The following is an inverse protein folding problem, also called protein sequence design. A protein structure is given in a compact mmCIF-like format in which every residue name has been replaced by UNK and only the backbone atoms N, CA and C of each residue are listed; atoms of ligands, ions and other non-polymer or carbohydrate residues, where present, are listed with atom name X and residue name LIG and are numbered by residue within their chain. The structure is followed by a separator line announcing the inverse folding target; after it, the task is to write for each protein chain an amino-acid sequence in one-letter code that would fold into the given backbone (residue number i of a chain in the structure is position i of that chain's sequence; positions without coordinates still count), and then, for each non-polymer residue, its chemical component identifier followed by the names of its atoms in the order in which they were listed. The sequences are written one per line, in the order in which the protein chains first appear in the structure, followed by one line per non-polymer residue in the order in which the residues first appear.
data_IF_397334261654
#
_entry.id   IF_397334261654
#
_cell.length_a   1.000
_cell.length_b   1.000
_cell.length_c   1.000
_cell.angle_alpha   90.00
_cell.angle_beta   90.00
_cell.angle_gamma   90.00
#
_symmetry.space_group_name_H-M   'P 1'
#
loop_
_entity.id
_entity.type
_entity.pdbx_description
1 polymer ?
#
# COMPACT_ATOMS: atom_id res chain seq x y z
N UNK A 1 81.97 20.45 43.69
CA UNK A 1 80.77 20.35 45.38
C UNK A 1 80.04 21.53 44.32
N UNK A 2 78.92 20.83 43.67
CA UNK A 2 77.46 22.36 43.27
C UNK A 2 76.42 20.59 42.92
N UNK A 3 75.75 20.83 43.80
CA UNK A 3 73.98 20.27 43.31
C UNK A 3 73.68 20.64 43.21
N UNK A 4 73.06 19.93 41.47
CA UNK A 4 72.11 20.40 41.24
C UNK A 4 70.63 19.53 40.98
N UNK A 5 69.68 19.76 42.16
CA UNK A 5 68.58 19.32 42.17
C UNK A 5 67.94 19.21 40.47
N UNK A 6 66.95 19.05 40.07
CA UNK A 6 66.04 18.58 39.36
C UNK A 6 64.91 18.72 39.33
N UNK A 7 63.63 19.69 38.80
CA UNK A 7 62.39 20.12 39.52
C UNK A 7 61.61 18.59 38.80
N UNK A 8 60.69 18.38 40.34
CA UNK A 8 59.69 17.59 40.18
C UNK A 8 58.61 18.35 38.59
N UNK A 9 58.18 17.02 37.81
CA UNK A 9 57.42 17.16 36.92
C UNK A 9 55.86 17.16 37.74
N UNK A 10 55.00 18.07 37.15
CA UNK A 10 53.93 17.42 37.48
C UNK A 10 52.88 17.01 36.50
N UNK A 11 52.64 16.68 37.61
CA UNK A 11 50.88 14.82 37.20
C UNK A 11 50.25 16.14 36.35
N UNK A 12 50.08 15.97 35.22
CA UNK A 12 48.38 16.49 34.77
C UNK A 12 47.67 15.85 34.89
N UNK A 13 46.47 15.78 35.69
CA UNK A 13 45.12 14.86 35.90
C UNK A 13 44.66 15.00 34.57
N UNK A 14 44.42 13.46 34.01
CA UNK A 14 43.33 13.37 33.24
C UNK A 14 41.82 13.41 33.38
N UNK A 15 41.41 14.72 32.91
CA UNK A 15 40.08 15.02 33.69
C UNK A 15 39.20 13.92 32.42
N UNK A 16 38.57 12.70 33.00
CA UNK A 16 37.59 11.99 32.51
C UNK A 16 36.94 13.02 32.24
N UNK A 17 36.45 13.61 30.81
CA UNK A 17 35.17 14.35 30.41
C UNK A 17 34.15 13.04 30.75
N UNK A 18 33.20 12.67 31.41
CA UNK A 18 32.36 12.34 31.60
C UNK A 18 31.01 12.61 30.05
N UNK A 19 30.66 11.72 29.97
CA UNK A 19 29.48 11.88 28.42
C UNK A 19 28.66 12.59 29.02
N UNK A 20 28.14 13.89 28.33
CA UNK A 20 27.39 14.81 28.90
C UNK A 20 25.37 14.11 28.90
N UNK A 21 25.56 13.99 29.79
CA UNK A 21 24.20 13.50 29.80
C UNK A 21 22.99 14.15 29.07
N UNK A 22 22.59 13.96 27.96
CA UNK A 22 21.80 14.38 27.32
C UNK A 22 20.35 14.80 28.04
N UNK A 23 19.65 15.58 27.73
CA UNK A 23 18.77 16.25 28.83
C UNK A 23 17.60 15.64 28.40
N UNK A 24 16.88 15.20 29.55
CA UNK A 24 14.87 14.40 29.08
C UNK A 24 14.48 14.94 27.78
N UNK A 25 14.54 15.85 27.80
CA UNK A 25 13.81 16.59 26.48
C UNK A 25 14.49 16.48 24.77
N UNK A 26 15.98 16.35 24.66
CA UNK A 26 16.43 15.61 23.96
C UNK A 26 16.44 14.05 23.40
N UNK A 27 16.46 13.49 24.55
CA UNK A 27 15.99 11.59 24.34
C UNK A 27 14.68 11.88 24.06
N UNK A 28 13.20 12.66 24.89
CA UNK A 28 12.18 12.61 24.07
C UNK A 28 12.05 12.68 22.78
N UNK A 29 12.65 13.99 22.09
CA UNK A 29 12.48 14.17 20.56
C UNK A 29 13.19 13.17 20.03
N UNK A 30 14.26 12.58 20.38
CA UNK A 30 14.61 11.10 19.72
C UNK A 30 13.64 10.36 19.78
N UNK A 31 13.42 9.84 20.95
CA UNK A 31 11.93 8.47 20.58
C UNK A 31 10.90 9.05 20.03
N UNK A 32 10.33 10.38 19.73
CA UNK A 32 9.45 10.66 18.99
C UNK A 32 9.45 10.28 17.38
N UNK A 33 10.89 10.98 17.45
CA UNK A 33 11.54 10.51 15.90
C UNK A 33 11.82 9.19 15.89
N UNK A 34 12.29 8.49 16.22
CA UNK A 34 12.54 6.72 15.48
C UNK A 34 11.54 6.82 16.32
N UNK A 35 10.09 6.80 16.80
CA UNK A 35 8.63 6.21 16.79
C UNK A 35 8.25 6.16 15.43
N UNK A 36 8.11 7.61 15.02
CA UNK A 36 7.82 8.47 13.53
C UNK A 36 8.22 7.66 12.78
N UNK A 37 9.37 6.90 12.91
CA UNK A 37 10.35 6.52 11.56
C UNK A 37 9.83 5.00 11.55
N UNK A 38 9.67 4.47 12.19
CA UNK A 38 8.85 3.22 12.40
C UNK A 38 7.07 3.02 12.17
N UNK A 39 6.77 4.20 11.99
CA UNK A 39 5.41 4.26 11.83
C UNK A 39 5.28 4.72 10.43
N UNK A 40 6.26 5.77 10.12
CA UNK A 40 6.46 5.85 8.39
C UNK A 40 6.84 4.95 7.97
N UNK A 41 7.69 4.09 8.09
CA UNK A 41 8.22 3.19 7.44
C UNK A 41 6.88 1.60 7.50
N UNK A 42 5.52 1.83 8.17
CA UNK A 42 4.68 1.00 8.01
C UNK A 42 5.54 -0.25 9.59
N UNK A 43 6.32 -0.22 9.52
CA UNK A 43 6.98 -0.98 10.94
C UNK A 43 6.45 -1.19 12.07
N UNK A 44 5.45 -0.36 12.95
CA UNK A 44 4.92 -0.51 13.68
C UNK A 44 3.35 0.12 13.14
N UNK A 45 2.20 0.37 13.49
CA UNK A 45 0.79 0.68 13.04
C UNK A 45 0.39 1.63 14.56
N UNK A 46 0.82 0.77 16.01
CA UNK A 46 0.15 1.63 16.86
C UNK A 46 1.49 2.44 17.57
N UNK A 47 0.93 3.55 18.05
CA UNK A 47 1.69 4.80 18.87
C UNK A 47 2.17 4.25 19.80
N UNK A 48 2.19 3.43 20.51
CA UNK A 48 2.43 2.58 22.10
C UNK A 48 3.33 1.75 21.42
N UNK A 49 3.57 1.06 20.70
CA UNK A 49 4.44 -0.01 20.25
C UNK A 49 5.53 0.26 19.54
N UNK A 50 4.87 1.68 18.33
CA UNK A 50 6.49 2.23 18.02
C UNK A 50 7.23 2.84 19.05
N UNK A 51 6.48 3.95 20.09
CA UNK A 51 7.12 4.26 21.44
C UNK A 51 7.75 3.67 22.09
N UNK A 52 7.42 1.95 22.57
CA UNK A 52 8.60 1.19 23.07
C UNK A 52 9.35 0.72 22.58
N UNK A 53 9.33 -0.31 21.50
CA UNK A 53 10.39 -0.20 20.26
C UNK A 53 11.28 0.87 19.94
N UNK A 54 11.18 2.27 19.82
CA UNK A 54 11.86 3.40 19.80
C UNK A 54 12.48 3.35 20.97
N UNK A 55 11.82 3.41 22.17
CA UNK A 55 12.66 3.40 23.59
C UNK A 55 13.78 2.52 23.83
N UNK A 56 12.97 1.44 23.38
CA UNK A 56 14.00 0.08 23.50
C UNK A 56 15.78 0.67 22.88
N UNK A 57 15.71 1.14 21.73
CA UNK A 57 16.45 1.33 20.66
C UNK A 57 17.45 2.63 21.29
N UNK A 58 16.80 3.20 22.11
CA UNK A 58 17.34 4.39 22.25
C UNK A 58 18.23 4.68 23.98
N UNK A 59 17.22 3.44 24.54
CA UNK A 59 17.90 3.51 26.19
C UNK A 59 18.45 2.54 26.13
N UNK A 60 19.39 2.37 26.95
CA UNK A 60 20.68 0.94 27.55
C UNK A 60 19.60 0.42 28.45
N UNK A 61 18.53 1.10 29.23
CA UNK A 61 17.68 0.70 30.23
C UNK A 61 16.16 1.32 30.25
N UNK A 62 15.51 1.13 31.16
CA UNK A 62 14.23 1.03 31.06
C UNK A 62 13.95 2.81 30.97
N UNK A 63 13.02 3.18 30.04
CA UNK A 63 12.79 4.36 30.05
C UNK A 63 11.94 5.26 30.88
N UNK A 64 12.09 5.97 31.69
CA UNK A 64 11.46 7.12 32.70
C UNK A 64 10.25 8.00 31.62
N UNK A 65 8.87 7.80 32.66
CA UNK A 65 7.81 8.22 31.73
C UNK A 65 7.95 9.66 31.19
N UNK A 66 8.97 10.80 31.89
CA UNK A 66 9.00 11.62 31.16
C UNK A 66 10.05 12.20 30.17
N UNK A 67 10.55 10.68 29.62
CA UNK A 67 11.32 10.72 28.12
C UNK A 67 10.55 10.22 27.47
N UNK A 68 9.62 9.52 27.26
CA UNK A 68 8.89 9.02 26.82
C UNK A 68 7.73 10.26 25.60
N UNK A 69 7.60 10.12 24.35
CA UNK A 69 6.74 11.35 23.81
C UNK A 69 5.36 10.91 24.50
N UNK A 70 5.07 11.87 24.15
CA UNK A 70 2.98 12.12 23.88
C UNK A 70 2.98 11.41 22.61
N UNK A 71 1.64 10.71 21.95
CA UNK A 71 1.15 10.41 20.67
C UNK A 71 1.17 11.11 19.74
N UNK A 72 0.81 12.75 20.47
CA UNK A 72 0.91 13.81 19.73
C UNK A 72 1.98 14.51 19.04
N UNK A 73 3.07 14.15 19.88
CA UNK A 73 4.53 14.54 19.73
C UNK A 73 5.06 13.19 18.49
N UNK A 74 4.78 11.82 18.73
CA UNK A 74 4.72 11.30 17.49
C UNK A 74 4.17 11.65 16.06
N UNK A 75 2.65 11.73 16.19
CA UNK A 75 2.21 12.29 15.48
C UNK A 75 2.81 13.57 14.68
N UNK A 76 2.91 14.58 15.26
CA UNK A 76 3.88 15.67 14.65
C UNK A 76 5.30 15.10 13.89
N UNK A 77 5.84 14.34 14.39
CA UNK A 77 7.67 13.82 13.83
C UNK A 77 7.06 13.17 12.50
N UNK A 78 5.76 11.76 12.32
CA UNK A 78 5.73 11.22 11.17
C UNK A 78 4.99 12.69 10.09
N UNK A 79 4.41 13.20 10.78
CA UNK A 79 4.01 14.58 9.54
C UNK A 79 4.93 15.44 8.73
N UNK A 80 5.92 15.57 9.63
CA UNK A 80 7.28 16.21 9.40
C UNK A 80 8.16 15.50 8.56
N UNK A 81 8.37 13.92 8.39
CA UNK A 81 8.34 13.13 8.11
C UNK A 81 8.22 13.15 6.49
N UNK A 82 6.56 12.86 5.98
CA UNK A 82 5.68 13.15 4.95
C UNK A 82 5.77 14.08 4.27
N UNK A 83 6.22 15.64 4.92
CA UNK A 83 6.13 16.76 4.21
C UNK A 83 7.46 16.55 3.49
N UNK A 84 8.86 16.01 4.32
CA UNK A 84 9.97 15.86 3.91
C UNK A 84 10.22 15.00 2.59
N UNK A 85 9.42 14.14 2.85
CA UNK A 85 9.35 12.77 1.47
C UNK A 85 8.61 13.06 0.30
N UNK A 86 7.13 13.52 0.89
CA UNK A 86 6.21 13.10 0.07
C UNK A 86 5.69 14.62 -0.56
N UNK A 87 6.28 15.64 -0.11
CA UNK A 87 6.36 16.99 -0.96
C UNK A 87 4.89 17.56 -1.54
N UNK A 88 4.70 17.89 -2.73
CA UNK A 88 3.12 18.34 -2.98
C UNK A 88 2.51 17.71 -3.16
N UNK A 89 3.11 16.02 -3.72
CA UNK A 89 2.43 14.85 -4.07
C UNK A 89 1.11 14.44 -2.90
N UNK A 90 1.66 14.93 -1.64
CA UNK A 90 0.98 14.74 -0.37
C UNK A 90 -0.39 15.67 -0.50
N UNK A 91 -0.33 16.84 -1.15
CA UNK A 91 -1.49 17.98 -1.37
C UNK A 91 -2.37 17.46 -2.04
N UNK A 92 -2.05 16.65 -2.98
CA UNK A 92 -2.73 16.02 -4.13
C UNK A 92 -3.48 14.58 -3.93
N UNK A 93 -2.48 13.73 -2.99
CA UNK A 93 -3.27 12.42 -2.64
C UNK A 93 -4.44 13.07 -1.32
N UNK A 94 -4.25 13.69 -0.86
CA UNK A 94 -5.40 14.24 0.17
C UNK A 94 -6.51 14.60 -0.48
N UNK A 95 -6.56 15.64 -1.07
CA UNK A 95 -7.59 15.74 -2.21
C UNK A 95 -8.08 14.78 -2.85
N UNK A 96 -7.38 14.02 -3.82
CA UNK A 96 -8.22 12.51 -4.23
C UNK A 96 -7.96 11.76 -3.28
N UNK A 97 -8.22 11.44 -1.86
CA UNK A 97 -8.47 10.66 -0.98
C UNK A 97 -10.24 11.47 -0.07
N UNK A 98 -9.86 12.54 -0.05
CA UNK A 98 -11.33 13.23 -0.38
C UNK A 98 -12.25 12.97 -0.99
N UNK A 99 -11.95 13.38 -1.95
CA UNK A 99 -12.89 12.76 -3.21
C UNK A 99 -13.22 11.28 -3.23
N UNK A 100 -12.09 10.51 -2.98
CA UNK A 100 -13.23 8.88 -2.99
C UNK A 100 -13.93 9.04 -1.66
N UNK A 101 -13.49 9.70 -0.61
CA UNK A 101 -14.35 9.37 0.73
C UNK A 101 -15.65 9.59 0.32
N UNK A 102 -15.78 10.91 -0.23
CA UNK A 102 -16.68 11.43 -0.57
C UNK A 102 -18.02 10.35 -1.43
N UNK A 103 -17.29 10.18 -2.39
CA UNK A 103 -17.58 8.88 -3.07
C UNK A 103 -18.38 7.64 -2.11
N UNK A 104 -17.58 7.22 -1.74
CA UNK A 104 -18.23 5.94 -0.49
C UNK A 104 -19.20 6.41 0.73
N UNK A 105 -18.92 7.40 0.73
CA UNK A 105 -20.20 8.05 1.71
C UNK A 105 -21.37 8.35 1.21
N UNK A 106 -21.29 8.63 -0.24
CA UNK A 106 -22.88 8.80 -0.87
C UNK A 106 -23.27 7.46 -1.34
N UNK A 107 -21.94 6.79 -1.50
CA UNK A 107 -23.02 4.99 -1.82
C UNK A 107 -23.57 4.49 -0.56
N UNK A 108 -22.85 5.11 1.21
CA UNK A 108 -23.29 4.47 2.12
C UNK A 108 -24.17 5.62 2.43
N UNK A 109 -24.58 6.53 2.18
CA UNK A 109 -25.38 7.57 2.24
C UNK A 109 -26.51 7.15 3.58
N UNK A 110 -27.50 5.67 3.04
CA UNK A 110 -28.13 5.25 3.95
C UNK A 110 -28.26 5.35 5.76
N UNK A 111 -26.59 5.27 5.85
CA UNK A 111 -25.80 4.86 7.11
C UNK A 111 -25.36 6.25 7.63
N UNK A 112 -25.67 6.85 7.91
CA UNK A 112 -25.36 8.25 7.92
C UNK A 112 -23.64 8.37 8.00
N UNK A 113 -22.63 7.84 7.25
CA UNK A 113 -21.16 8.10 7.45
C UNK A 113 -20.99 9.32 7.61
N UNK A 114 -19.75 9.13 8.27
CA UNK A 114 -19.04 10.50 9.49
C UNK A 114 -17.46 9.85 8.78
N UNK A 115 -16.83 10.68 7.93
CA UNK A 115 -15.25 10.92 7.63
C UNK A 115 -14.11 11.43 9.08
N UNK A 116 -14.14 10.63 9.11
CA UNK A 116 -13.05 10.78 10.40
C UNK A 116 -11.37 10.42 10.06
N UNK A 117 -10.11 10.65 10.98
CA UNK A 117 -9.11 10.32 10.99
C UNK A 117 -8.05 10.95 9.91
N UNK A 118 -7.48 10.60 9.36
CA UNK A 118 -6.54 11.69 8.48
C UNK A 118 -6.39 12.22 7.48
N UNK A 119 -7.36 11.56 6.60
CA UNK A 119 -7.91 12.35 5.52
C UNK A 119 -8.99 13.29 5.92
N UNK A 120 -9.44 13.25 6.98
CA UNK A 120 -10.19 14.72 7.22
C UNK A 120 -9.44 15.34 7.89
N UNK A 121 -8.52 15.24 8.42
CA UNK A 121 -7.61 16.60 9.18
C UNK A 121 -6.60 16.99 8.68
N UNK A 122 -6.23 15.70 7.39
CA UNK A 122 -4.99 16.30 6.51
C UNK A 122 -3.89 15.91 7.03
N UNK A 123 -3.82 15.06 7.91
CA UNK A 123 -2.71 14.33 8.74
C UNK A 123 -2.00 12.75 7.83
N UNK A 124 -2.65 13.32 6.56
CA UNK A 124 -2.13 11.67 5.65
C UNK A 124 -0.66 11.81 5.79
N UNK A 125 -0.38 10.83 5.34
CA UNK A 125 1.28 10.26 5.00
C UNK A 125 1.10 8.87 3.66
N UNK A 126 1.80 8.34 2.86
CA UNK A 126 1.73 7.23 2.22
C UNK A 126 1.26 6.15 2.39
N UNK A 127 0.03 5.42 2.07
CA UNK A 127 -0.32 4.50 2.66
C UNK A 127 -1.05 4.61 3.88
N UNK A 128 -1.72 6.22 3.97
CA UNK A 128 -3.09 6.31 5.49
C UNK A 128 -4.53 6.07 4.53
N UNK A 129 -5.05 4.87 5.38
CA UNK A 129 -6.66 4.54 5.08
C UNK A 129 -7.60 5.89 5.41
N UNK A 130 -8.71 5.44 4.88
CA UNK A 130 -9.40 6.36 5.04
C UNK A 130 -10.73 5.62 5.70
N UNK A 131 -10.58 6.55 6.87
CA UNK A 131 -11.52 6.06 7.86
C UNK A 131 -12.96 6.40 8.08
N UNK A 132 -13.69 6.01 7.44
CA UNK A 132 -15.30 6.48 8.35
C UNK A 132 -16.15 5.13 9.45
N UNK A 133 -16.90 6.19 10.13
CA UNK A 133 -17.72 5.85 10.81
C UNK A 133 -19.22 5.79 10.20
N UNK A 134 -19.71 4.27 10.60
CA UNK A 134 -21.06 4.56 9.91
C UNK A 134 -22.03 3.84 11.06
N UNK A 135 -23.63 4.11 10.86
CA UNK A 135 -24.50 4.21 12.09
C UNK A 135 -25.46 2.62 11.50
N UNK A 136 -25.63 1.67 11.98
CA UNK A 136 -26.49 0.77 11.60
C UNK A 136 -26.79 -0.80 12.63
N UNK A 137 -27.65 -0.61 12.72
CA UNK A 137 -28.45 -1.88 13.38
C UNK A 137 -28.41 -3.60 12.40
N UNK A 138 -27.96 -3.10 11.30
CA UNK A 138 -27.57 -4.59 10.04
C UNK A 138 -26.84 -4.16 9.79
N UNK A 139 -25.68 -5.30 9.86
CA UNK A 139 -24.55 -5.65 9.02
C UNK A 139 -24.56 -5.63 7.75
N UNK A 140 -25.69 -6.85 7.86
CA UNK A 140 -26.17 -7.26 6.02
C UNK A 140 -26.79 -6.12 5.21
N UNK A 141 -27.08 -5.35 6.01
CA UNK A 141 -28.13 -4.46 5.09
C UNK A 141 -26.89 -3.21 4.46
N UNK A 142 -25.66 -3.07 5.37
CA UNK A 142 -24.19 -2.34 4.80
C UNK A 142 -23.72 -3.22 3.81
N UNK A 143 -23.46 -4.30 3.80
CA UNK A 143 -22.68 -5.41 2.86
C UNK A 143 -23.61 -5.51 1.75
N UNK A 144 -25.13 -5.13 1.64
CA UNK A 144 -25.60 -5.41 0.56
C UNK A 144 -25.85 -4.19 0.01
N UNK A 145 -25.69 -3.19 0.55
CA UNK A 145 -25.35 -1.78 -0.30
C UNK A 145 -23.36 -1.47 -0.97
N UNK A 146 -22.64 -2.31 -0.32
CA UNK A 146 -21.50 -2.37 -0.71
C UNK A 146 -21.21 -3.40 -2.19
N UNK A 147 -22.61 -4.45 -1.67
CA UNK A 147 -22.30 -5.36 -3.17
C UNK A 147 -23.09 -4.43 -4.40
N UNK A 148 -24.03 -4.02 -3.89
CA UNK A 148 -24.98 -3.29 -4.90
C UNK A 148 -24.19 -2.16 -5.96
N UNK A 149 -23.18 -1.41 -5.12
CA UNK A 149 -21.89 -1.35 -6.13
C UNK A 149 -20.70 -2.04 -6.85
N UNK A 150 -21.26 -3.54 -6.07
CA UNK A 150 -19.52 -4.15 -7.02
C UNK A 150 -18.41 -3.87 -6.09
N UNK A 151 -18.83 -3.09 -4.84
CA UNK A 151 -17.55 -3.06 -4.26
C UNK A 151 -16.92 -4.27 -2.56
N UNK A 152 -16.06 -4.85 -3.78
CA UNK A 152 -15.37 -6.13 -2.40
C UNK A 152 -15.06 -5.41 -1.02
N UNK A 153 -15.41 -6.60 -0.11
CA UNK A 153 -14.72 -6.15 0.92
C UNK A 153 -14.66 -7.40 2.10
N UNK A 154 -13.82 -6.91 3.18
CA UNK A 154 -14.07 -8.21 3.94
C UNK A 154 -14.43 -7.84 5.57
N UNK A 155 -15.12 -8.51 6.49
CA UNK A 155 -15.54 -7.97 7.53
C UNK A 155 -14.64 -8.87 9.08
N UNK A 156 -14.19 -7.74 9.78
CA UNK A 156 -13.72 -7.80 10.86
C UNK A 156 -14.40 -7.81 12.39
N UNK A 157 -14.31 -8.50 13.10
CA UNK A 157 -14.99 -8.50 14.43
C UNK A 157 -13.81 -8.32 15.02
N UNK A 158 -13.55 -7.21 15.83
CA UNK A 158 -12.61 -7.18 16.98
C UNK A 158 -13.40 -6.90 18.57
N UNK A 159 -13.35 -7.86 19.24
CA UNK A 159 -13.32 -7.94 20.63
C UNK A 159 -12.70 -7.05 21.51
N UNK A 160 -12.88 -5.79 21.86
CA UNK A 160 -12.60 -4.91 22.41
C UNK A 160 -13.21 -4.77 24.30
N UNK A 161 -11.67 -5.34 25.19
CA UNK A 161 -12.59 -4.98 26.56
C UNK A 161 -11.75 -3.95 27.22
N UNK A 162 -12.69 -3.01 27.62
CA UNK A 162 -12.50 -1.85 28.09
C UNK A 162 -13.47 -1.15 29.34
N UNK A 163 -12.65 -1.17 30.62
CA UNK A 163 -12.62 -0.72 31.86
C UNK A 163 -13.86 -2.03 32.75
N UNK A 164 -14.02 -2.69 31.66
CA UNK A 164 -14.31 -4.25 32.60
C UNK A 164 -15.79 -4.30 31.34
N UNK A 165 -16.25 -3.52 30.88
CA UNK A 165 -17.15 -4.27 29.61
C UNK A 165 -16.53 -4.76 28.16
N UNK A 166 -17.36 -5.65 27.96
CA UNK A 166 -16.66 -6.40 25.95
C UNK A 166 -17.98 -5.33 25.17
N UNK A 167 -16.89 -4.86 24.32
CA UNK A 167 -17.56 -4.25 23.33
C UNK A 167 -17.35 -4.95 21.81
N UNK A 168 -18.24 -5.44 21.42
CA UNK A 168 -17.80 -5.85 19.68
C UNK A 168 -18.15 -4.59 18.99
N UNK A 169 -16.74 -4.01 18.39
CA UNK A 169 -16.71 -3.52 17.26
C UNK A 169 -16.58 -4.54 15.53
N UNK A 170 -17.75 -4.13 15.00
CA UNK A 170 -17.29 -4.57 13.27
C UNK A 170 -17.07 -4.04 12.49
N UNK A 171 -15.85 -3.94 12.02
CA UNK A 171 -14.71 -3.02 10.97
C UNK A 171 -15.45 -4.08 9.68
N UNK A 172 -14.96 -2.90 8.25
CA UNK A 172 -15.57 -3.47 7.32
C UNK A 172 -14.05 -2.81 6.43
N UNK A 173 -12.79 -3.45 6.30
CA UNK A 173 -11.72 -3.16 5.14
C UNK A 173 -12.24 -3.33 3.72
N UNK A 174 -11.99 -2.31 2.74
CA UNK A 174 -12.21 -2.07 1.39
C UNK A 174 -10.82 -1.96 0.65
N UNK A 175 -10.40 -2.78 0.01
CA UNK A 175 -9.11 -2.57 -1.23
C UNK A 175 -9.69 -1.64 -1.80
N UNK A 176 -9.44 -0.91 -2.60
CA UNK A 176 -9.33 -0.35 -3.58
C UNK A 176 -8.63 0.81 -3.62
N UNK A 177 -9.04 1.50 -4.58
CA UNK A 177 -7.45 2.91 -4.86
C UNK A 177 -6.98 3.35 -3.33
N UNK A 178 -7.48 3.50 -2.37
CA UNK A 178 -7.36 3.79 -1.53
C UNK A 178 -7.68 2.37 -0.15
N UNK A 179 -7.19 2.36 0.91
CA UNK A 179 -7.75 1.37 1.81
C UNK A 179 -8.89 2.06 2.47
N UNK A 180 -10.11 1.60 3.19
CA UNK A 180 -10.98 2.08 3.55
C UNK A 180 -11.32 1.03 5.10
N UNK A 181 -11.35 1.96 5.66
CA UNK A 181 -11.69 1.24 7.14
C UNK A 181 -13.09 1.90 7.43
N UNK A 182 -14.11 1.15 7.43
CA UNK A 182 -15.46 1.33 7.65
C UNK A 182 -15.93 0.53 9.31
N UNK A 183 -15.78 1.36 10.24
CA UNK A 183 -16.23 1.04 11.31
C UNK A 183 -17.68 1.07 11.90
N UNK A 184 -18.37 -0.16 11.91
CA UNK A 184 -19.97 -0.04 12.52
C UNK A 184 -20.50 0.55 13.46
N UNK A 185 -21.21 1.24 14.19
CA UNK A 185 -21.62 1.11 14.84
C UNK A 185 -23.75 1.50 14.78
N UNK A 186 -23.96 0.80 16.36
CA UNK A 186 -25.56 1.04 16.54
C UNK A 186 -26.32 2.43 16.17
N UNK A 187 -27.50 2.44 15.65
CA UNK A 187 -28.33 3.89 15.36
C UNK A 187 -27.97 4.64 16.15
N UNK A 188 -28.15 4.40 17.66
CA UNK A 188 -28.14 5.03 18.69
C UNK A 188 -27.27 5.96 19.18
N UNK A 189 -25.57 5.33 18.42
CA UNK A 189 -24.51 5.80 18.39
C UNK A 189 -24.20 7.34 17.68
N UNK A 190 -25.27 7.90 16.73
CA UNK A 190 -25.01 8.33 15.96
C UNK A 190 -24.37 9.63 16.71
N UNK A 191 -24.64 10.30 17.83
CA UNK A 191 -25.01 11.39 18.40
C UNK A 191 -23.75 11.39 19.63
N UNK A 192 -22.74 10.20 19.63
CA UNK A 192 -22.16 9.95 20.77
C UNK A 192 -20.63 10.82 20.66
N UNK A 193 -20.24 10.86 21.44
CA UNK A 193 -19.19 11.65 21.41
C UNK A 193 -17.61 10.66 21.53
N UNK A 194 -17.16 10.67 20.53
CA UNK A 194 -16.05 9.55 20.44
C UNK A 194 -14.82 10.54 21.10
N UNK A 195 -13.56 9.52 21.54
CA UNK A 195 -12.59 10.32 21.92
C UNK A 195 -11.48 9.93 21.08
N UNK A 196 -10.29 10.66 20.33
CA UNK A 196 -9.43 10.62 20.14
C UNK A 196 -8.12 9.75 21.55
N UNK A 197 -8.06 8.82 20.43
CA UNK A 197 -6.54 8.12 21.51
C UNK A 197 -5.73 8.45 21.58
N UNK A 198 -5.13 9.96 20.36
CA UNK A 198 -4.10 10.85 19.96
C UNK A 198 -4.37 11.66 21.36
N UNK A 199 -5.27 12.37 21.60
CA UNK A 199 -5.23 13.92 22.00
C UNK A 199 -6.23 13.49 23.10
N UNK A 200 -7.10 12.88 23.19
CA UNK A 200 -8.03 12.75 24.56
C UNK A 200 -9.37 13.39 23.92
N UNK A 201 -9.51 14.36 23.24
CA UNK A 201 -10.21 15.17 22.77
C UNK A 201 -11.37 14.48 21.79
N UNK A 202 -12.66 15.08 21.74
CA UNK A 202 -13.68 14.92 21.15
C UNK A 202 -12.85 14.33 19.03
N UNK A 203 -13.14 13.39 19.18
CA UNK A 203 -12.84 13.24 17.41
C UNK A 203 -13.42 14.10 16.29
N UNK A 204 -12.83 14.71 15.51
CA UNK A 204 -13.16 15.47 14.09
C UNK A 204 -13.66 14.40 13.71
N UNK A 205 -15.83 14.71 12.70
CA UNK A 205 -16.00 14.44 12.47
C UNK A 205 -16.61 15.17 10.97
N UNK A 206 -16.88 14.60 10.11
CA UNK A 206 -17.59 15.54 8.50
C UNK A 206 -18.58 14.53 8.22
N UNK A 207 -19.52 14.95 8.22
CA UNK A 207 -20.99 14.83 7.04
C UNK A 207 -20.61 14.49 5.51
N UNK A 208 -21.38 14.24 4.89
CA UNK A 208 -21.45 14.21 3.36
C UNK A 208 -21.32 16.30 3.17
N UNK A 209 -22.41 16.76 3.71
CA UNK A 209 -22.12 17.83 3.29
C UNK A 209 -21.21 18.32 3.92
N UNK A 210 -20.58 18.67 5.68
CA UNK A 210 -19.65 19.35 5.89
C UNK A 210 -18.17 18.76 5.10
N UNK A 211 -17.95 17.77 4.45
CA UNK A 211 -17.03 16.78 3.66
C UNK A 211 -17.30 18.03 2.18
N UNK A 212 -18.48 18.28 1.48
CA UNK A 212 -18.49 18.92 0.52
C UNK A 212 -18.08 20.37 0.45
N UNK A 213 -17.93 20.98 1.78
CA UNK A 213 -17.88 22.20 1.98
C UNK A 213 -16.90 22.41 1.91
N UNK A 214 -16.07 21.25 2.93
CA UNK A 214 -14.37 21.17 2.83
C UNK A 214 -14.05 21.07 1.51
N UNK A 215 -14.11 20.60 0.86
CA UNK A 215 -13.59 20.38 -0.43
C UNK A 215 -13.58 21.72 -1.17
N UNK A 216 -15.65 22.28 -1.24
CA UNK A 216 -15.29 23.52 -2.22
C UNK A 216 -14.54 24.69 -1.35
N UNK A 217 -14.14 24.77 -0.33
CA UNK A 217 -13.38 26.20 0.37
C UNK A 217 -12.12 25.47 0.35
N UNK A 218 -11.61 24.14 0.21
CA UNK A 218 -9.86 24.29 0.21
C UNK A 218 -9.50 23.64 -1.58
N UNK A 219 -10.44 23.47 -2.35
CA UNK A 219 -10.04 23.29 -3.70
C UNK A 219 -11.51 23.93 -4.53
N UNK A 220 -11.29 25.22 -4.90
CA UNK A 220 -12.27 25.91 -5.44
C UNK A 220 -12.49 25.64 -6.87
N UNK A 221 -11.19 25.17 -7.37
CA UNK A 221 -11.27 24.71 -8.70
C UNK A 221 -11.69 23.59 -8.96
N UNK A 222 -11.80 22.88 -8.39
CA UNK A 222 -12.14 21.41 -8.40
C UNK A 222 -13.64 21.16 -8.57
N UNK A 223 -14.29 20.82 -9.95
CA UNK A 223 -15.80 20.20 -10.21
C UNK A 223 -15.66 18.71 -9.46
N UNK A 224 -16.44 19.40 -8.44
CA UNK A 224 -16.47 18.34 -6.94
C UNK A 224 -17.59 17.03 -7.73
N UNK A 225 -18.85 17.30 -8.52
CA UNK A 225 -19.55 16.88 -9.10
C UNK A 225 -18.51 15.94 -10.03
N UNK A 226 -17.41 16.15 -10.96
CA UNK A 226 -17.00 15.56 -12.14
C UNK A 226 -15.94 15.24 -11.44
N UNK A 227 -15.22 14.95 -10.22
CA UNK A 227 -14.28 14.52 -9.43
C UNK A 227 -14.60 13.55 -9.18
N UNK A 228 -15.85 13.21 -8.72
CA UNK A 228 -17.05 12.22 -8.14
C UNK A 228 -16.89 11.21 -9.14
N UNK A 229 -17.42 11.67 -10.60
CA UNK A 229 -17.70 10.75 -11.08
C UNK A 229 -16.17 10.33 -11.77
N UNK A 230 -15.42 11.21 -11.87
CA UNK A 230 -14.37 10.13 -12.70
C UNK A 230 -13.87 9.37 -11.32
N UNK A 231 -14.07 9.37 -10.12
CA UNK A 231 -13.16 8.16 -9.01
C UNK A 231 -14.56 7.23 -9.47
N UNK A 232 -15.70 7.32 -9.59
CA UNK A 232 -16.61 6.32 -9.70
C UNK A 232 -16.38 5.73 -11.00
N UNK A 233 -15.77 6.49 -12.12
CA UNK A 233 -15.68 6.07 -13.47
C UNK A 233 -14.40 5.16 -13.62
N UNK A 234 -13.16 5.42 -12.65
CA UNK A 234 -12.01 4.52 -13.09
C UNK A 234 -11.91 3.43 -12.60
N UNK A 235 -12.38 2.14 -13.21
CA UNK A 235 -12.41 0.75 -12.69
C UNK A 235 -11.14 0.48 -11.96
N UNK A 236 -10.84 -0.19 -10.89
CA UNK A 236 -10.05 -0.60 -10.66
C UNK A 236 -9.24 -1.77 -11.42
N UNK A 237 -8.15 -1.13 -11.89
CA UNK A 237 -7.57 -1.86 -13.19
C UNK A 237 -7.16 -3.15 -12.08
N UNK A 238 -6.65 -3.50 -11.12
CA UNK A 238 -5.99 -4.71 -10.36
C UNK A 238 -7.28 -5.81 -9.92
N UNK A 239 -8.46 -5.31 -10.10
CA UNK A 239 -9.81 -5.91 -10.31
C UNK A 239 -10.31 -7.04 -11.38
N UNK A 240 -9.97 -5.90 -12.76
CA UNK A 240 -9.81 -6.56 -13.92
C UNK A 240 -8.72 -7.11 -13.98
N UNK A 241 -7.66 -7.27 -13.49
CA UNK A 241 -6.31 -8.05 -13.87
C UNK A 241 -6.73 -9.63 -13.11
N UNK A 242 -7.76 -9.32 -11.85
CA UNK A 242 -8.14 -10.22 -10.81
C UNK A 242 -9.09 -11.38 -11.52
N UNK A 243 -10.20 -10.27 -12.35
CA UNK A 243 -10.95 -11.33 -12.51
C UNK A 243 -11.04 -12.05 -14.37
N UNK A 244 -9.54 -11.51 -14.61
CA UNK A 244 -8.70 -12.16 -16.25
C UNK A 244 -7.96 -13.22 -15.58
N UNK A 245 -7.03 -13.01 -14.01
CA UNK A 245 -6.23 -14.21 -13.65
C UNK A 245 -7.11 -15.54 -13.27
N UNK A 246 -8.06 -15.19 -12.44
CA UNK A 246 -8.94 -16.21 -12.38
C UNK A 246 -9.44 -17.63 -13.09
N UNK A 247 -10.04 -17.16 -13.46
CA UNK A 247 -10.23 -18.35 -15.05
C UNK A 247 -9.18 -19.20 -15.16
N UNK A 248 -8.08 -18.55 -15.38
CA UNK A 248 -6.23 -19.73 -15.53
C UNK A 248 -6.43 -21.05 -15.08
N UNK A 249 -7.00 -20.65 -13.22
CA UNK A 249 -7.04 -21.86 -12.94
C UNK A 249 -7.67 -23.48 -13.62
N UNK A 250 -8.44 -23.33 -14.25
CA UNK A 250 -9.49 -23.94 -15.37
C UNK A 250 -8.60 -24.34 -16.35
N UNK A 251 -7.48 -23.83 -16.76
CA UNK A 251 -7.26 -23.45 -18.19
C UNK A 251 -5.89 -24.46 -17.97
N UNK A 252 -6.21 -26.04 -18.77
CA UNK A 252 -5.23 -27.12 -18.60
C UNK A 252 -3.86 -26.97 -19.65
N UNK A 253 -2.93 -27.37 -19.65
CA UNK A 253 -2.00 -27.62 -20.77
C UNK A 253 -1.60 -28.58 -20.46
N UNK A 254 -0.18 -28.96 -22.00
CA UNK A 254 -0.16 -30.57 -22.08
C UNK A 254 0.86 -31.03 -20.81
N UNK A 255 0.56 -31.67 -20.01
CA UNK A 255 1.61 -31.97 -18.84
C UNK A 255 3.12 -32.14 -19.17
N UNK A 256 3.45 -32.82 -20.66
CA UNK A 256 4.75 -32.97 -21.51
C UNK A 256 5.58 -31.59 -20.93
N UNK A 257 5.04 -30.32 -21.48
CA UNK A 257 5.44 -28.85 -21.36
C UNK A 257 5.54 -28.13 -20.61
N UNK A 258 4.10 -28.83 -19.80
CA UNK A 258 3.48 -27.62 -18.77
C UNK A 258 3.38 -28.72 -17.79
N UNK A 259 4.59 -29.13 -16.80
CA UNK A 259 4.63 -30.05 -15.91
C UNK A 259 3.72 -29.51 -14.44
N UNK A 260 3.55 -27.75 -14.51
CA UNK A 260 2.89 -27.59 -13.19
C UNK A 260 1.41 -27.47 -13.63
N UNK A 261 0.41 -27.40 -14.63
CA UNK A 261 -0.60 -28.21 -14.45
C UNK A 261 -1.25 -27.24 -14.94
N UNK A 262 -1.99 -26.00 -14.24
CA UNK A 262 -2.11 -25.13 -14.83
C UNK A 262 -1.94 -23.82 -15.32
N UNK A 263 -2.73 -23.17 -15.93
CA UNK A 263 -2.23 -21.53 -16.31
C UNK A 263 -2.16 -20.47 -15.86
N UNK A 264 -2.56 -20.68 -14.60
CA UNK A 264 -2.56 -19.47 -13.35
C UNK A 264 -1.42 -19.91 -12.47
N UNK A 265 -1.01 -21.26 -12.11
CA UNK A 265 -0.16 -21.50 -11.33
C UNK A 265 1.52 -21.56 -12.18
N UNK A 266 1.17 -21.53 -13.56
CA UNK A 266 2.41 -21.33 -14.31
C UNK A 266 2.88 -19.27 -14.52
N UNK A 267 1.94 -18.77 -14.56
CA UNK A 267 1.95 -16.99 -14.48
C UNK A 267 2.25 -16.94 -13.11
N UNK A 268 2.02 -17.10 -11.96
CA UNK A 268 2.34 -16.51 -10.59
C UNK A 268 3.76 -17.04 -10.26
N UNK A 269 4.30 -18.70 -11.53
CA UNK A 269 5.41 -18.64 -10.68
C UNK A 269 6.62 -17.96 -11.97
N UNK A 270 5.65 -17.35 -13.24
CA UNK A 270 6.67 -16.40 -14.00
C UNK A 270 6.59 -14.81 -13.06
N UNK A 271 5.50 -14.69 -12.50
CA UNK A 271 5.49 -13.17 -12.20
C UNK A 271 6.97 -13.38 -10.55
N UNK A 272 6.89 -14.44 -9.74
CA UNK A 272 8.24 -14.69 -8.91
C UNK A 272 9.09 -14.91 -9.34
N UNK A 273 9.57 -15.33 -10.51
CA UNK A 273 10.92 -14.73 -11.34
C UNK A 273 11.17 -13.81 -11.61
N UNK A 274 10.08 -13.04 -12.15
CA UNK A 274 10.12 -12.05 -12.56
C UNK A 274 10.70 -10.79 -11.53
N UNK A 275 10.13 -11.02 -10.28
CA UNK A 275 9.79 -10.19 -9.07
C UNK A 275 11.10 -10.71 -8.76
N UNK A 276 11.99 -11.50 -8.61
CA UNK A 276 13.23 -11.78 -8.04
C UNK A 276 14.62 -11.00 -9.09
N UNK A 277 14.49 -10.77 -10.65
CA UNK A 277 15.21 -10.16 -11.21
C UNK A 277 15.08 -8.53 -11.36
N UNK A 278 13.23 -8.10 -11.33
CA UNK A 278 12.92 -6.53 -11.58
C UNK A 278 12.27 -6.52 -10.54
N UNK A 279 12.39 -6.19 -9.14
CA UNK A 279 11.44 -6.20 -8.36
C UNK A 279 10.55 -5.33 -8.52
N UNK A 280 11.12 -3.65 -8.87
CA UNK A 280 10.14 -2.70 -8.82
C UNK A 280 10.05 -2.28 -10.25
N UNK A 281 10.14 -2.84 -10.96
CA UNK A 281 9.34 -2.67 -12.42
C UNK A 281 8.18 -3.18 -12.90
N UNK A 282 7.25 -2.29 -12.52
CA UNK A 282 5.65 -2.85 -12.15
C UNK A 282 5.19 -3.08 -13.80
N UNK A 283 5.76 -2.13 -14.84
CA UNK A 283 5.38 -3.10 -16.10
C UNK A 283 6.04 -4.15 -16.49
N UNK A 284 7.00 -4.17 -15.83
CA UNK A 284 7.47 -5.75 -16.52
C UNK A 284 6.64 -7.01 -15.53
N UNK A 285 6.77 -6.61 -14.28
CA UNK A 285 5.79 -7.42 -13.75
C UNK A 285 4.91 -7.72 -13.51
N UNK A 286 3.48 -6.85 -14.72
CA UNK A 286 2.76 -7.44 -14.78
C UNK A 286 2.35 -7.81 -16.16
N UNK A 287 3.50 -7.99 -16.89
CA UNK A 287 3.62 -8.48 -18.30
C UNK A 287 4.00 -10.04 -17.96
N UNK A 288 4.46 -10.25 -17.10
CA UNK A 288 4.81 -11.71 -16.56
C UNK A 288 3.76 -12.16 -15.89
N UNK A 289 2.79 -11.49 -15.12
CA UNK A 289 1.58 -11.92 -14.87
C UNK A 289 0.45 -12.46 -15.96
N UNK A 290 0.71 -11.35 -16.55
CA UNK A 290 -0.71 -11.32 -17.71
C UNK A 290 -0.54 -11.78 -19.30
N UNK A 291 0.79 -12.39 -19.07
CA UNK A 291 1.20 -12.67 -20.75
C UNK A 291 0.43 -13.49 -20.96
N UNK A 292 -0.09 -14.58 -20.58
CA UNK A 292 -0.99 -15.86 -20.79
C UNK A 292 -2.84 -15.28 -20.30
N UNK A 293 -2.97 -14.60 -20.04
CA UNK A 293 -4.67 -14.26 -19.68
C UNK A 293 -5.21 -14.41 -20.49
N UNK A 294 -5.14 -14.30 -21.78
CA UNK A 294 -5.94 -14.25 -22.95
C UNK A 294 -6.01 -16.09 -23.41
N UNK A 295 -5.52 -16.84 -23.12
CA UNK A 295 -5.75 -18.79 -23.08
C UNK A 295 -6.80 -18.74 -22.65
N UNK A 296 -7.39 -18.25 -21.42
CA UNK A 296 -8.69 -18.63 -20.99
C UNK A 296 -9.91 -17.89 -21.68
N UNK A 297 -9.55 -17.03 -22.30
CA UNK A 297 -10.54 -16.34 -23.89
C UNK A 297 -10.35 -16.84 -25.17
N UNK A 298 -9.68 -16.72 -26.02
CA UNK A 298 -9.20 -16.97 -27.07
C UNK A 298 -8.01 -17.95 -26.95
N UNK A 299 -7.66 -19.33 -27.11
CA UNK A 299 -6.61 -20.30 -26.56
C UNK A 299 -6.05 -20.49 -28.28
N UNK A 300 -6.35 -20.19 -29.80
CA UNK A 300 -5.96 -19.73 -30.95
C UNK A 300 -4.95 -18.60 -30.72
N UNK A 301 -5.73 -17.41 -30.41
CA UNK A 301 -5.34 -16.15 -30.60
C UNK A 301 -5.36 -15.72 -29.05
N UNK A 302 -4.36 -16.17 -28.10
CA UNK A 302 -4.46 -15.37 -26.87
C UNK A 302 -3.65 -14.22 -26.56
N UNK A 303 -2.77 -14.00 -27.52
CA UNK A 303 -1.95 -12.53 -27.59
C UNK A 303 -3.05 -11.57 -27.75
N UNK A 304 -3.32 -11.76 -28.95
CA UNK A 304 -4.42 -10.66 -29.34
C UNK A 304 -6.12 -10.69 -28.05
N UNK A 305 -6.35 -11.57 -27.62
CA UNK A 305 -7.30 -11.61 -26.92
C UNK A 305 -6.84 -11.40 -25.44
N UNK A 306 -5.78 -11.38 -24.78
CA UNK A 306 -5.66 -10.57 -23.98
C UNK A 306 -4.82 -9.40 -24.20
N UNK A 307 -4.55 -8.70 -25.19
CA UNK A 307 -4.59 -7.24 -25.50
C UNK A 307 -5.78 -6.19 -25.73
N UNK A 308 -6.87 -7.06 -26.05
CA UNK A 308 -8.18 -6.70 -26.25
C UNK A 308 -8.65 -6.44 -24.86
N UNK A 309 -8.71 -7.99 -23.69
CA UNK A 309 -9.36 -7.60 -22.32
C UNK A 309 -8.64 -6.76 -21.90
N UNK A 310 -7.43 -6.40 -21.93
CA UNK A 310 -6.12 -5.80 -21.15
C UNK A 310 -6.11 -4.78 -21.37
N UNK A 311 -7.11 -3.59 -22.58
CA UNK A 311 -7.23 -2.63 -23.33
C UNK A 311 -7.11 -1.22 -22.32
N UNK A 312 -6.57 -0.60 -22.45
CA UNK A 312 -6.97 1.10 -21.27
C UNK A 312 -6.62 0.37 -19.88
N UNK A 313 -6.01 -0.72 -19.42
CA UNK A 313 -5.68 -1.01 -17.93
C UNK A 313 -3.97 -1.26 -17.94
N UNK A 314 -3.64 -1.46 -18.66
CA UNK A 314 -2.09 -1.50 -18.69
C UNK A 314 -1.29 -0.52 -20.12
N UNK A 315 -0.26 -0.48 -19.74
CA UNK A 315 0.85 0.23 -20.55
C UNK A 315 0.98 0.45 -22.10
N UNK A 316 1.63 1.05 -22.54
CA UNK A 316 1.95 0.92 -23.98
C UNK A 316 3.08 0.09 -23.90
N UNK A 317 4.20 -0.29 -23.03
CA UNK A 317 5.13 -0.63 -22.37
C UNK A 317 5.00 -2.36 -22.04
N UNK A 318 3.93 -2.51 -21.27
CA UNK A 318 3.70 -3.89 -20.57
C UNK A 318 2.67 -4.64 -21.87
N UNK A 319 2.05 -3.70 -22.93
CA UNK A 319 1.18 -4.06 -23.15
C UNK A 319 2.11 -5.15 -25.00
N UNK A 320 3.58 -4.04 -25.36
CA UNK A 320 4.24 -4.50 -25.95
C UNK A 320 5.55 -5.58 -25.29
N UNK A 321 5.12 -5.91 -24.62
CA UNK A 321 6.11 -6.82 -23.81
C UNK A 321 5.05 -8.57 -24.06
N UNK A 322 4.09 -7.92 -23.77
CA UNK A 322 3.00 -9.35 -23.69
C UNK A 322 2.76 -9.31 -25.33
N UNK A 323 2.56 -8.63 -26.27
CA UNK A 323 2.66 -8.92 -27.71
C UNK A 323 3.76 -9.59 -28.35
N UNK A 324 4.75 -9.55 -28.17
CA UNK A 324 6.29 -9.92 -28.33
C UNK A 324 6.79 -11.13 -27.59
N UNK A 325 5.96 -11.26 -26.42
CA UNK A 325 6.65 -12.81 -25.73
C UNK A 325 6.89 -13.99 -26.55
N UNK A 326 5.85 -13.95 -27.39
CA UNK A 326 6.50 -15.37 -28.06
C UNK A 326 7.54 -15.45 -29.03
N UNK A 327 7.99 -14.11 -29.22
CA UNK A 327 8.80 -13.93 -30.32
C UNK A 327 10.36 -13.62 -29.25
N UNK A 328 10.11 -13.50 -28.81
CA UNK A 328 11.03 -13.97 -27.13
C UNK A 328 11.58 -15.58 -27.14
N UNK A 329 10.70 -16.35 -27.25
CA UNK A 329 10.57 -17.82 -26.71
C UNK A 329 11.57 -18.06 -28.62
N UNK A 330 10.74 -17.82 -29.40
CA UNK A 330 11.36 -18.23 -30.88
C UNK A 330 13.10 -17.48 -30.87
N UNK A 331 12.83 -16.42 -30.52
CA UNK A 331 14.66 -15.93 -30.65
C UNK A 331 15.86 -16.53 -30.05
N UNK A 332 15.30 -17.27 -28.69
CA UNK A 332 15.81 -18.35 -27.88
C UNK A 332 16.23 -19.54 -28.44
N UNK A 333 15.05 -20.23 -28.84
CA UNK A 333 15.15 -21.13 -30.35
C UNK A 333 15.87 -20.97 -31.51
N UNK A 334 16.26 -19.58 -31.78
CA UNK A 334 16.69 -19.21 -33.34
C UNK A 334 16.05 -19.99 -34.40
N UNK A 335 14.26 -19.72 -33.91
CA UNK A 335 13.35 -20.20 -35.31
C UNK A 335 13.12 -18.55 -35.40
N UNK A 336 13.45 -17.42 -35.07
CA UNK A 336 12.68 -16.11 -35.18
C UNK A 336 13.24 -15.46 -36.53
N UNK A 337 12.76 -15.36 -37.25
CA UNK A 337 12.68 -14.91 -38.84
C UNK A 337 13.95 -13.54 -38.49
N UNK A 338 14.96 -13.33 -39.76
CA UNK A 338 15.90 -12.48 -40.18
C UNK A 338 14.87 -10.67 -39.20
N UNK A 339 14.62 -10.87 -40.20
CA UNK A 339 13.69 -9.37 -40.26
C UNK A 339 13.25 -9.03 -38.60
N UNK A 340 12.29 -10.00 -38.23
CA UNK A 340 11.51 -10.01 -36.66
C UNK A 340 12.70 -9.71 -35.58
N UNK A 341 13.75 -10.56 -35.74
CA UNK A 341 15.44 -10.82 -34.98
C UNK A 341 15.67 -9.23 -35.23
N UNK A 342 15.58 -8.85 -36.61
CA UNK A 342 16.04 -7.14 -36.43
C UNK A 342 15.17 -6.33 -35.85
N UNK A 343 14.22 -6.50 -35.97
CA UNK A 343 13.09 -5.02 -35.29
C UNK A 343 13.16 -5.61 -33.79
N UNK A 344 12.92 -6.59 -32.87
CA UNK A 344 13.30 -7.25 -31.63
C UNK A 344 14.54 -6.07 -30.86
N UNK A 345 15.44 -6.48 -31.56
CA UNK A 345 16.54 -6.13 -30.65
C UNK A 345 16.91 -4.89 -30.98
N UNK A 346 16.02 -3.93 -31.83
CA UNK A 346 16.25 -2.49 -31.96
C UNK A 346 15.15 -1.56 -30.60
N UNK A 347 14.33 -2.39 -30.37
CA UNK A 347 13.26 -2.26 -29.16
C UNK A 347 14.30 -1.62 -28.01
N UNK A 348 13.79 -0.77 -26.77
CA UNK A 348 14.20 -0.29 -25.90
C UNK A 348 14.01 -1.43 -24.91
N UNK A 349 13.13 -2.37 -24.42
CA UNK A 349 13.06 -3.23 -24.05
C UNK A 349 13.37 -4.65 -24.56
N UNK A 350 14.54 -4.33 -25.43
CA UNK A 350 14.89 -5.60 -25.62
C UNK A 350 15.35 -7.13 -24.73
N UNK A 351 16.13 -6.57 -23.97
CA UNK A 351 16.52 -7.19 -22.71
C UNK A 351 15.29 -7.93 -21.65
N UNK A 352 14.52 -7.30 -21.46
CA UNK A 352 13.47 -7.33 -20.67
C UNK A 352 12.44 -8.31 -21.64
N UNK A 353 12.16 -8.36 -22.93
CA UNK A 353 11.78 -9.71 -23.04
C UNK A 353 12.71 -10.65 -23.36
N UNK A 354 13.55 -10.75 -23.48
CA UNK A 354 14.46 -12.02 -23.41
C UNK A 354 14.51 -12.79 -22.09
N UNK A 355 14.36 -11.27 -20.66
CA UNK A 355 14.02 -12.00 -19.33
C UNK A 355 12.94 -12.82 -19.38
N UNK A 356 11.97 -11.85 -19.71
CA UNK A 356 10.18 -12.27 -19.71
C UNK A 356 10.25 -14.16 -20.49
N UNK A 357 11.29 -14.43 -21.80
CA UNK A 357 11.34 -15.70 -21.73
C UNK A 357 12.22 -16.76 -21.36
N UNK A 358 13.04 -16.17 -20.36
CA UNK A 358 13.46 -16.57 -19.87
C UNK A 358 12.72 -17.29 -18.46
N UNK A 359 12.18 -16.31 -17.79
CA UNK A 359 10.83 -16.23 -16.60
C UNK A 359 9.94 -17.34 -16.54
N UNK A 360 9.45 -16.95 -18.30
CA UNK A 360 8.48 -18.28 -18.40
C UNK A 360 8.71 -19.24 -19.10
N UNK A 361 10.01 -20.17 -19.30
CA UNK A 361 10.10 -21.41 -19.45
C UNK A 361 10.71 -21.72 -18.12
N UNK A 362 11.65 -20.99 -16.79
CA UNK A 362 11.43 -21.62 -15.75
C UNK A 362 10.36 -21.54 -14.83
N UNK A 363 9.22 -20.93 -15.36
CA UNK A 363 7.83 -21.16 -15.02
C UNK A 363 7.20 -22.53 -14.78
N UNK A 364 7.95 -23.47 -15.01
CA UNK A 364 6.88 -24.95 -15.82
C UNK A 364 7.84 -25.92 -14.46
N UNK A 365 7.62 -25.40 -13.49
CA UNK A 365 8.24 -26.50 -12.44
C UNK A 365 6.82 -26.88 -11.49
N UNK A 366 6.93 -28.01 -10.76
CA UNK A 366 6.14 -28.37 -9.94
C UNK A 366 6.31 -28.25 -8.75
N UNK A 367 5.39 -27.45 -7.83
CA UNK A 367 5.69 -27.90 -5.69
C UNK A 367 6.48 -26.43 -5.57
N UNK A 368 6.39 -25.73 -6.58
CA UNK A 368 7.18 -24.88 -6.22
C UNK A 368 6.13 -23.56 -5.21
N UNK A 369 6.46 -22.96 -3.97
CA UNK A 369 6.11 -22.07 -3.45
C UNK A 369 5.78 -20.42 -4.28
N UNK A 370 4.82 -20.01 -4.43
CA UNK A 370 4.28 -18.79 -5.41
C UNK A 370 3.53 -18.05 -4.63
N UNK A 371 3.51 -16.50 -4.52
CA UNK A 371 2.21 -15.76 -4.18
C UNK A 371 0.71 -16.39 -4.72
N UNK A 372 -0.23 -16.27 -3.87
CA UNK A 372 -1.67 -16.32 -4.36
C UNK A 372 -2.05 -15.13 -5.56
N UNK A 373 -3.16 -15.02 -5.50
CA UNK A 373 -3.39 -14.02 -6.86
C UNK A 373 -3.43 -12.74 -6.46
N UNK A 374 -4.18 -12.36 -4.69
CA UNK A 374 -4.19 -11.89 -4.18
C UNK A 374 -2.67 -10.75 -3.35
N UNK A 375 -1.71 -11.76 -3.25
CA UNK A 375 -0.55 -11.08 -2.93
C UNK A 375 0.32 -11.25 -4.18
N UNK A 376 0.37 -11.36 -5.21
CA UNK A 376 0.74 -10.85 -6.25
C UNK A 376 0.03 -9.44 -6.86
N UNK A 377 -1.28 -9.78 -7.15
CA UNK A 377 -1.90 -8.21 -7.02
C UNK A 377 -1.82 -6.84 -6.09
N UNK A 378 -1.52 -7.48 -4.74
CA UNK A 378 -1.11 -6.73 -3.67
C UNK A 378 0.28 -5.62 -4.00
N UNK A 379 1.66 -6.74 -4.38
CA UNK A 379 2.55 -6.31 -4.39
C UNK A 379 2.49 -5.23 -5.61
N UNK A 380 1.97 -5.71 -6.60
CA UNK A 380 1.98 -4.53 -8.18
C UNK A 380 1.15 -3.42 -7.55
N UNK A 381 0.11 -3.55 -6.83
CA UNK A 381 -0.49 -2.35 -6.28
C UNK A 381 0.50 -1.42 -5.17
N UNK A 382 0.58 -1.61 -4.16
CA UNK A 382 2.36 -1.56 -3.52
C UNK A 382 3.68 -0.42 -4.39
N UNK A 383 3.70 -1.39 -5.58
CA UNK A 383 5.01 -0.77 -6.86
C UNK A 383 3.62 0.33 -7.34
N UNK A 384 2.72 0.68 -7.72
CA UNK A 384 2.02 0.91 -8.47
C UNK A 384 2.31 2.72 -7.62
N UNK A 385 1.46 2.92 -6.29
CA UNK A 385 1.36 3.26 -5.40
C UNK A 385 3.09 3.86 -4.94
N UNK A 386 4.01 3.86 -5.24
CA UNK A 386 5.42 3.81 -5.29
C UNK A 386 5.98 4.41 -5.87
N UNK A 387 5.37 4.19 -7.02
CA UNK A 387 7.02 4.16 -8.60
C UNK A 387 5.65 4.86 -9.64
N UNK A 388 4.06 4.76 -9.53
CA UNK A 388 3.51 5.37 -10.56
C UNK A 388 3.05 6.52 -9.80
N UNK A 389 2.83 7.86 -10.62
CA UNK A 389 2.62 8.69 -10.50
C UNK A 389 1.37 9.16 -10.20
#
# INVERSE_FOLDING_TARGET
MLQHSLPRAALMGFVSAQPATMSSEKMRRRVAWEAARLMYAREESEYFRAKMKAARRIFRGDPKPKDLPSNREIRDAVQAMARMHEGERRAENLRDMRAEALRMMRVLRAFRPRLIGSTLTGHVRRGSDIDLHLFSDSLESVCAALEGDGICYEVERKRVRKQGEERNYTHIHIQDRYEFELTIYPTGMAHYVFKSSITGKAIQRASIAELEQLLREQYPDMPLEQAVLEAESKVDRFQVYELLLLPLERVKESREHHPEGDVLYHSLQVFELARQELPYDEEFLLAALLHDVGKAIDRRDHIAAALEALGGFITPRTAWLIEHHMEGHALKEGTLGTRSRRRLMASEDFDEIELLAECDDNGRSTGVDVPDVQEALEYLRELARTCGE
#
